data_IF_442567979440
#
_entry.id   IF_442567979440
#
_cell.length_a   1.000
_cell.length_b   1.000
_cell.length_c   1.000
_cell.angle_alpha   90.00
_cell.angle_beta   90.00
_cell.angle_gamma   90.00
#
_symmetry.space_group_name_H-M   'P 1'
#
loop_
_entity.id
_entity.type
_entity.pdbx_description
1 polymer ?
#
# COMPACT_ATOMS: atom_id res chain seq x y z
N UNK A 1 9.78 -12.31 -11.08
CA UNK A 1 10.02 -11.34 -10.36
C UNK A 1 9.64 -9.86 -11.05
N UNK A 2 9.69 -10.28 -12.42
CA UNK A 2 9.39 -8.76 -13.27
C UNK A 2 7.72 -8.57 -13.07
N UNK A 3 7.24 -10.20 -13.75
CA UNK A 3 5.71 -10.37 -13.58
C UNK A 3 5.12 -10.47 -13.12
N UNK A 4 5.54 -10.60 -11.67
CA UNK A 4 4.76 -10.72 -10.22
C UNK A 4 4.61 -8.77 -9.85
N UNK A 5 5.85 -8.10 -10.13
CA UNK A 5 5.74 -6.63 -9.91
C UNK A 5 5.24 -5.85 -10.72
N UNK A 6 4.83 -5.93 -12.27
CA UNK A 6 3.92 -5.40 -13.34
C UNK A 6 2.51 -5.92 -12.61
N UNK A 7 2.42 -6.67 -12.05
CA UNK A 7 0.83 -7.66 -11.75
C UNK A 7 0.27 -6.78 -10.21
N UNK A 8 1.31 -6.70 -9.60
CA UNK A 8 1.24 -5.91 -7.95
C UNK A 8 1.26 -4.23 -8.54
N UNK A 9 1.71 -3.74 -9.24
CA UNK A 9 1.68 -2.50 -9.47
C UNK A 9 0.49 -2.01 -10.00
N UNK A 10 -0.27 -2.72 -11.05
CA UNK A 10 -1.51 -2.65 -12.27
C UNK A 10 -2.57 -3.13 -10.57
N UNK A 11 -2.16 -3.77 -9.76
CA UNK A 11 -3.50 -4.09 -8.68
C UNK A 11 -3.53 -2.79 -7.90
N UNK A 12 -2.58 -2.31 -7.66
CA UNK A 12 -2.17 -1.12 -6.50
C UNK A 12 -2.89 0.68 -7.23
N UNK A 13 -2.94 0.10 -8.99
CA UNK A 13 -3.00 1.50 -9.86
C UNK A 13 -4.34 1.43 -9.44
N UNK A 14 -4.90 0.52 -9.89
CA UNK A 14 -6.65 0.19 -10.08
C UNK A 14 -6.97 0.09 -8.88
N UNK A 15 -6.57 -0.34 -7.94
CA UNK A 15 -7.72 -0.27 -6.87
C UNK A 15 -7.55 1.50 -6.01
N UNK A 16 -6.38 1.94 -6.21
CA UNK A 16 -6.08 3.07 -6.10
C UNK A 16 -7.67 3.87 -7.12
N UNK A 17 -7.80 3.80 -8.06
CA UNK A 17 -8.66 4.61 -9.19
C UNK A 17 -9.91 4.11 -7.98
N UNK A 18 -10.32 2.87 -7.22
CA UNK A 18 -11.78 2.42 -7.31
C UNK A 18 -11.98 3.22 -5.63
N UNK A 19 -10.37 3.60 -4.99
CA UNK A 19 -10.85 3.96 -4.14
C UNK A 19 -10.85 6.00 -4.21
N UNK A 20 -9.89 6.29 -5.52
CA UNK A 20 -10.35 7.72 -5.18
C UNK A 20 -11.70 8.03 -6.12
N UNK A 21 -12.90 7.13 -6.47
CA UNK A 21 -14.04 7.38 -6.86
C UNK A 21 -14.88 7.44 -5.34
N UNK A 22 -14.98 6.58 -4.95
CA UNK A 22 -15.37 6.58 -3.41
C UNK A 22 -14.94 8.20 -2.39
N UNK A 23 -13.46 8.39 -2.59
CA UNK A 23 -13.28 9.81 -1.57
C UNK A 23 -13.64 10.69 -1.82
N UNK A 24 -14.02 11.16 -3.43
CA UNK A 24 -14.25 11.99 -4.02
C UNK A 24 -15.78 12.36 -4.22
N UNK A 25 -16.80 10.84 -3.93
CA UNK A 25 -18.49 10.95 -3.75
C UNK A 25 -17.93 11.64 -2.28
N UNK A 26 -17.67 11.06 -1.45
CA UNK A 26 -17.74 11.57 0.17
C UNK A 26 -19.18 10.55 0.95
N UNK A 27 -19.16 9.56 -0.08
CA UNK A 27 -19.99 8.34 0.56
C UNK A 27 -19.40 6.89 1.46
N UNK A 28 -18.57 7.43 2.23
CA UNK A 28 -17.60 6.48 2.82
C UNK A 28 -18.19 5.38 3.37
N UNK A 29 -19.77 5.17 3.71
CA UNK A 29 -20.68 4.19 4.18
C UNK A 29 -19.10 2.86 5.20
N UNK A 30 -19.36 3.95 6.48
CA UNK A 30 -18.37 3.78 7.49
C UNK A 30 -18.68 2.83 8.33
N UNK A 31 -18.56 1.74 8.28
CA UNK A 31 -18.71 0.42 9.79
C UNK A 31 -17.39 0.54 10.86
N UNK A 32 -18.07 -0.46 11.84
CA UNK A 32 -16.64 -0.83 12.82
C UNK A 32 -16.26 -1.89 12.88
N UNK A 33 -15.30 -2.44 12.65
CA UNK A 33 -14.73 -4.29 12.88
C UNK A 33 -14.93 -4.58 13.93
N UNK A 34 -14.58 -5.46 14.87
CA UNK A 34 -14.82 -6.60 16.02
C UNK A 34 -13.71 -5.92 16.92
N UNK A 35 -12.32 -5.13 16.50
CA UNK A 35 -11.49 -4.71 16.88
C UNK A 35 -11.38 -2.94 17.07
N UNK A 36 -12.50 -2.41 17.31
CA UNK A 36 -13.05 -1.09 16.60
C UNK A 36 -12.15 -0.09 15.37
N UNK A 37 -11.58 -0.89 14.90
CA UNK A 37 -10.97 -0.40 13.42
C UNK A 37 -12.22 0.30 12.91
N UNK A 38 -11.82 1.14 12.03
CA UNK A 38 -12.87 1.32 10.67
C UNK A 38 -12.93 1.22 9.74
N UNK A 39 -13.94 0.66 9.30
CA UNK A 39 -14.08 0.11 7.13
C UNK A 39 -14.83 0.99 7.18
N UNK A 40 -14.48 0.87 5.42
CA UNK A 40 -14.92 1.63 4.67
C UNK A 40 -15.17 0.98 3.19
N UNK A 41 -16.62 1.40 2.60
CA UNK A 41 -16.97 1.06 1.06
C UNK A 41 -15.37 1.14 0.05
N UNK A 42 -14.55 1.84 0.45
CA UNK A 42 -13.28 2.05 -0.05
C UNK A 42 -12.19 0.86 0.38
N UNK A 43 -12.24 0.21 1.53
CA UNK A 43 -11.36 -0.33 1.62
C UNK A 43 -11.77 -1.98 1.20
N UNK A 44 -13.43 -2.05 1.11
CA UNK A 44 -13.41 -3.55 0.16
C UNK A 44 -13.38 -3.31 -0.88
N UNK A 45 -14.05 -2.14 -2.06
CA UNK A 45 -13.67 -1.99 -3.71
C UNK A 45 -12.45 -2.25 -3.76
N UNK A 46 -11.09 -1.75 -3.00
CA UNK A 46 -9.83 -2.14 -2.83
C UNK A 46 -9.61 -3.13 -2.69
N UNK A 47 -9.90 -3.88 -1.89
CA UNK A 47 -9.43 -5.61 -1.85
C UNK A 47 -9.90 -6.27 -2.79
N UNK A 48 -11.38 -6.17 -3.37
CA UNK A 48 -11.93 -6.59 -4.50
C UNK A 48 -11.26 -6.58 -5.54
N UNK A 49 -10.46 -5.40 -6.17
CA UNK A 49 -9.70 -5.13 -7.07
C UNK A 49 -8.38 -5.67 -7.19
N UNK A 50 -7.61 -5.61 -6.28
CA UNK A 50 -6.39 -6.27 -5.37
C UNK A 50 -6.62 -7.75 -5.55
N UNK A 51 -7.50 -8.71 -5.10
CA UNK A 51 -7.96 -9.82 -5.21
C UNK A 51 -7.74 -10.35 -6.75
N UNK A 52 -8.77 -9.66 -7.58
CA UNK A 52 -8.75 -10.04 -8.95
C UNK A 52 -7.53 -10.08 -9.58
N UNK A 53 -6.37 -9.15 -9.23
CA UNK A 53 -5.56 -9.53 -9.96
C UNK A 53 -4.15 -10.57 -9.40
N UNK A 54 -3.95 -10.08 -7.71
CA UNK A 54 -3.45 -11.69 -7.29
C UNK A 54 -3.72 -12.84 -7.29
N UNK A 55 -4.55 -13.29 -7.20
CA UNK A 55 -5.59 -14.56 -6.89
C UNK A 55 -5.23 -15.19 -8.57
N UNK A 56 -5.24 -14.38 -9.86
CA UNK A 56 -4.47 -14.53 -11.17
C UNK A 56 -2.97 -15.30 -11.19
N UNK A 57 -2.15 -15.28 -10.11
CA UNK A 57 -0.74 -15.41 -10.47
C UNK A 57 -0.90 -17.03 -9.19
N UNK A 58 -1.83 -17.39 -8.82
CA UNK A 58 -1.78 -18.74 -8.09
C UNK A 58 -1.35 -18.38 -6.68
N UNK A 59 -0.43 -17.81 -6.50
CA UNK A 59 -0.01 -17.66 -5.12
C UNK A 59 -1.01 -16.94 -3.81
N UNK A 60 -1.27 -17.05 -2.62
CA UNK A 60 -2.00 -17.13 -1.92
C UNK A 60 -1.70 -16.04 -1.30
N UNK A 61 -3.09 -15.39 -0.76
CA UNK A 61 -3.16 -13.72 -0.93
C UNK A 61 -3.73 -13.32 1.37
N UNK A 62 -2.86 -12.77 1.81
CA UNK A 62 -3.52 -12.56 3.08
C UNK A 62 -3.69 -10.95 3.07
N UNK A 63 -5.10 -10.97 2.96
CA UNK A 63 -5.51 -9.50 3.02
C UNK A 63 -5.59 -9.12 4.57
N UNK A 64 -5.78 -8.10 4.93
CA UNK A 64 -6.32 -7.38 6.16
C UNK A 64 -8.44 -7.23 6.01
N UNK A 65 -8.82 -7.57 4.93
CA UNK A 65 -10.17 -7.35 4.59
C UNK A 65 -10.46 -9.05 4.00
N UNK A 66 -9.17 -9.29 4.03
CA UNK A 66 -10.21 -10.96 3.68
C UNK A 66 -10.26 -11.57 4.44
N UNK A 67 -10.67 -12.94 4.08
CA UNK A 67 -11.18 -14.17 4.80
C UNK A 67 -9.97 -14.33 6.67
N UNK A 68 -10.67 -14.78 7.57
CA UNK A 68 -9.49 -15.43 8.72
C UNK A 68 -8.89 -16.57 8.07
N UNK A 69 -7.66 -16.79 8.21
CA UNK A 69 -7.04 -17.76 7.78
C UNK A 69 -5.86 -18.42 8.85
N UNK A 70 -6.05 -19.80 9.35
CA UNK A 70 -5.64 -20.29 10.62
C UNK A 70 -3.57 -19.90 10.39
N UNK A 71 -3.42 -20.21 11.51
CA UNK A 71 -2.02 -19.81 11.56
C UNK A 71 -1.43 -20.89 11.04
N UNK A 72 -1.85 -22.32 11.26
CA UNK A 72 -1.17 -23.37 10.44
C UNK A 72 -1.26 -23.40 8.96
N UNK A 73 -2.33 -23.09 8.48
CA UNK A 73 -2.48 -22.87 7.03
C UNK A 73 -1.30 -21.90 6.51
N UNK A 74 -1.46 -21.00 7.36
CA UNK A 74 -0.40 -19.50 6.84
C UNK A 74 1.27 -20.01 6.89
N UNK A 75 1.46 -20.89 7.93
CA UNK A 75 2.37 -21.21 8.09
C UNK A 75 2.93 -22.30 7.28
N UNK A 76 1.94 -23.33 6.69
CA UNK A 76 2.77 -23.75 5.21
C UNK A 76 2.67 -23.21 4.07
N UNK A 77 2.80 -21.95 3.64
CA UNK A 77 2.75 -21.08 2.59
C UNK A 77 4.09 -20.43 2.87
N UNK A 78 5.19 -20.93 1.72
CA UNK A 78 6.39 -20.59 1.61
C UNK A 78 6.57 -19.10 0.60
N UNK A 79 5.63 -18.98 -0.23
CA UNK A 79 5.65 -17.42 -0.92
C UNK A 79 3.93 -16.89 -0.71
N UNK A 80 3.65 -16.20 -0.56
CA UNK A 80 2.42 -15.61 -0.25
C UNK A 80 2.76 -13.81 -0.59
N UNK A 81 1.20 -13.20 -1.06
CA UNK A 81 1.05 -11.93 -0.74
C UNK A 81 0.71 -11.55 0.68
N UNK A 82 1.17 -10.46 0.53
CA UNK A 82 0.51 -9.17 2.23
C UNK A 82 0.10 -8.19 1.34
N UNK A 83 -1.38 -7.62 1.85
CA UNK A 83 -1.88 -6.93 1.25
C UNK A 83 -2.67 -6.14 2.35
N UNK A 84 -2.08 -4.79 2.41
CA UNK A 84 -3.61 -3.44 3.29
C UNK A 84 -4.07 -2.91 2.00
N UNK A 85 -5.19 -3.32 1.58
CA UNK A 85 -6.17 -2.25 0.67
C UNK A 85 -6.01 -1.08 0.74
N UNK A 86 -6.13 0.04 2.51
CA UNK A 86 -6.30 1.06 2.19
C UNK A 86 -5.37 1.21 4.10
N UNK A 87 -4.42 1.56 3.88
CA UNK A 87 -3.83 1.85 5.20
C UNK A 87 -3.70 3.24 5.60
N UNK A 88 -4.42 3.47 6.70
CA UNK A 88 -4.62 4.62 6.90
C UNK A 88 -6.17 5.27 6.74
N UNK A 89 -7.04 4.21 7.13
CA UNK A 89 -8.77 4.17 6.65
C UNK A 89 -8.85 5.56 7.45
N UNK A 90 -8.75 5.76 8.69
CA UNK A 90 -9.02 7.14 9.51
C UNK A 90 -8.45 8.08 8.68
N UNK A 91 -7.46 8.72 8.13
CA UNK A 91 -6.93 9.76 7.40
C UNK A 91 -7.53 9.60 6.04
N UNK A 92 -8.21 8.19 5.32
CA UNK A 92 -9.09 8.75 4.55
C UNK A 92 -10.83 9.42 4.69
N UNK A 93 -11.03 8.78 5.91
CA UNK A 93 -12.38 9.65 6.47
C UNK A 93 -12.24 10.86 6.83
N UNK A 94 -11.13 11.25 7.44
CA UNK A 94 -10.80 12.73 7.88
C UNK A 94 -10.48 13.36 6.72
N UNK A 95 -10.27 12.85 5.14
CA UNK A 95 -10.03 13.44 4.11
C UNK A 95 -8.99 14.24 4.35
N UNK A 96 -8.07 13.98 4.60
CA UNK A 96 -6.47 14.45 4.92
C UNK A 96 -5.30 13.93 3.68
N UNK A 97 -6.15 12.82 2.66
CA UNK A 97 -5.18 12.48 1.66
C UNK A 97 -3.94 11.24 2.34
N UNK A 98 -3.73 11.23 3.56
CA UNK A 98 -2.46 10.27 3.44
C UNK A 98 -3.19 9.13 3.83
N UNK A 99 -3.53 8.45 3.02
CA UNK A 99 -3.55 7.07 2.99
C UNK A 99 -2.70 6.41 1.93
N UNK A 100 -2.81 5.01 1.93
CA UNK A 100 -1.73 4.15 0.79
C UNK A 100 -2.51 2.44 0.77
N UNK A 101 -2.39 2.37 -0.51
CA UNK A 101 -2.63 1.00 -1.03
C UNK A 101 -1.28 0.03 -0.89
N UNK A 102 -1.41 -0.87 -0.20
CA UNK A 102 0.24 -1.59 -0.10
C UNK A 102 -0.13 -2.94 -0.27
N UNK A 103 1.06 -3.57 -1.07
CA UNK A 103 1.04 -4.75 -1.29
C UNK A 103 2.34 -5.46 -1.49
N UNK A 104 2.98 -6.44 -1.02
CA UNK A 104 4.38 -6.99 -0.28
C UNK A 104 3.80 -8.85 -1.19
N UNK A 105 5.18 -9.40 -2.24
CA UNK A 105 5.90 -10.67 -2.01
C UNK A 105 6.39 -11.17 -1.14
N UNK A 106 6.15 -11.69 -0.02
CA UNK A 106 7.01 -12.91 0.71
C UNK A 106 7.76 -14.23 0.50
N UNK A 107 9.00 -14.10 0.45
CA UNK A 107 9.13 -15.71 -0.18
C UNK A 107 9.76 -16.59 1.28
N UNK A 108 9.86 -17.45 1.76
CA UNK A 108 10.98 -18.32 2.94
C UNK A 108 10.41 -17.19 3.96
N UNK A 109 9.64 -16.78 4.44
CA UNK A 109 9.23 -15.23 5.45
C UNK A 109 10.42 -14.39 5.19
N UNK A 110 10.94 -14.02 3.84
CA UNK A 110 11.31 -12.55 3.69
C UNK A 110 10.70 -11.73 2.77
N UNK A 111 10.49 -10.41 2.74
CA UNK A 111 9.93 -10.05 1.74
C UNK A 111 10.72 -9.30 0.27
N UNK A 112 10.14 -9.83 -0.65
CA UNK A 112 11.35 -9.83 -1.74
C UNK A 112 10.69 -8.83 -2.33
N UNK A 113 9.48 -8.24 -2.87
CA UNK A 113 8.55 -7.14 -3.33
C UNK A 113 7.82 -6.22 -2.55
N UNK A 114 8.12 -5.01 -2.62
CA UNK A 114 6.70 -4.24 -2.03
C UNK A 114 6.55 -3.33 -3.22
N UNK A 115 5.24 -2.83 -2.74
CA UNK A 115 4.74 -1.53 -4.07
C UNK A 115 3.73 -0.95 -2.96
N UNK A 116 3.94 0.73 -2.85
CA UNK A 116 2.98 1.18 -2.14
C UNK A 116 2.41 2.29 -3.08
N UNK A 117 1.29 2.91 -3.24
CA UNK A 117 0.59 3.73 -4.10
C UNK A 117 -0.22 4.94 -2.68
N UNK A 118 0.29 6.17 -2.90
CA UNK A 118 -1.08 7.14 -2.84
C UNK A 118 -1.48 7.72 -3.22
N UNK A 119 -2.83 7.38 -3.70
CA UNK A 119 -3.67 7.84 -4.82
C UNK A 119 -4.19 9.36 -4.85
N UNK A 120 -4.17 9.82 -3.57
CA UNK A 120 -4.62 11.40 -3.52
C UNK A 120 -3.05 11.96 -4.61
N UNK A 121 -1.66 11.72 -3.64
CA UNK A 121 -0.84 12.42 -4.55
C UNK A 121 -0.02 11.67 -6.20
N UNK A 122 -0.73 10.35 -6.03
CA UNK A 122 -0.70 9.68 -7.62
C UNK A 122 0.95 8.91 -7.29
N UNK A 123 1.97 9.49 -6.68
CA UNK A 123 2.86 8.81 -5.96
C UNK A 123 2.63 7.16 -6.25
N UNK A 124 3.98 6.23 -6.78
CA UNK A 124 3.68 5.17 -6.68
C UNK A 124 5.20 4.85 -6.26
N UNK A 125 5.49 4.21 -5.08
CA UNK A 125 6.98 3.25 -4.56
C UNK A 125 6.78 2.19 -4.39
N UNK A 126 8.03 1.64 -4.82
CA UNK A 126 8.14 0.05 -5.48
C UNK A 126 9.24 -0.57 -5.04
N UNK A 127 9.77 -1.46 -4.70
CA UNK A 127 10.61 -2.03 -5.03
C UNK A 127 10.99 -3.97 -4.78
N UNK A 128 12.65 -3.93 -4.91
CA UNK A 128 12.95 -5.66 -5.07
C UNK A 128 14.10 -5.79 -4.44
N UNK A 129 14.32 -7.25 -3.92
CA UNK A 129 15.46 -7.61 -3.61
C UNK A 129 16.43 -7.46 -4.85
N UNK A 130 15.95 -7.61 -5.90
CA UNK A 130 17.06 -7.34 -6.95
C UNK A 130 17.32 -5.97 -7.40
N UNK A 131 16.53 -5.32 -7.68
CA UNK A 131 16.80 -3.74 -8.35
C UNK A 131 16.53 -2.53 -7.45
N UNK A 132 16.28 -2.77 -6.21
CA UNK A 132 16.09 -1.90 -4.92
C UNK A 132 14.96 -1.36 -4.98
N UNK A 133 14.98 -0.02 -4.57
CA UNK A 133 13.86 0.59 -4.28
C UNK A 133 13.74 2.08 -5.30
N UNK A 134 12.49 2.47 -5.48
CA UNK A 134 12.46 3.25 -6.94
C UNK A 134 11.04 4.09 -6.35
N UNK A 135 10.79 5.00 -6.86
CA UNK A 135 9.74 6.24 -7.23
C UNK A 135 9.55 6.89 -8.40
N UNK A 136 7.67 6.63 -8.63
CA UNK A 136 7.17 6.74 -9.75
C UNK A 136 6.19 7.96 -9.58
N UNK A 137 6.32 9.34 -10.48
CA UNK A 137 4.70 9.75 -9.96
C UNK A 137 4.97 10.20 -11.41
N UNK A 138 3.29 9.89 -12.22
CA UNK A 138 2.88 10.31 -13.57
C UNK A 138 2.35 11.51 -13.42
N UNK A 139 1.75 12.37 -12.61
CA UNK A 139 0.93 13.65 -12.46
C UNK A 139 -0.51 13.54 -13.20
N UNK A 140 -0.25 14.18 -14.57
CA UNK A 140 -1.81 13.95 -14.76
C UNK A 140 -1.46 13.07 -16.13
N UNK A 141 -0.65 12.46 -16.36
CA UNK A 141 -0.62 11.23 -17.42
C UNK A 141 -0.88 9.53 -17.14
N UNK A 142 -1.70 9.31 -18.04
CA UNK A 142 -1.92 8.06 -17.68
C UNK A 142 -0.88 6.77 -18.00
N UNK A 143 0.21 6.26 -17.14
CA UNK A 143 0.66 5.49 -17.68
C UNK A 143 0.75 4.01 -17.02
N UNK A 144 1.13 2.97 -18.14
CA UNK A 144 0.79 1.30 -18.28
C UNK A 144 1.89 1.14 -16.93
N UNK A 145 1.56 -0.34 -16.50
CA UNK A 145 2.10 -0.96 -15.62
C UNK A 145 3.91 -0.72 -15.94
N UNK A 146 3.95 -1.29 -17.05
CA UNK A 146 5.92 -1.17 -17.37
C UNK A 146 6.06 0.00 -17.59
N UNK A 147 5.45 1.08 -17.83
CA UNK A 147 5.85 2.78 -18.35
C UNK A 147 5.87 3.34 -16.64
N UNK A 148 5.17 2.85 -15.47
CA UNK A 148 5.50 3.13 -14.32
C UNK A 148 6.63 2.66 -13.96
N UNK A 149 6.87 1.58 -14.22
CA UNK A 149 8.07 0.79 -13.59
C UNK A 149 9.57 1.46 -14.46
N UNK A 150 9.32 2.05 -15.60
CA UNK A 150 10.58 2.01 -16.51
C UNK A 150 10.50 3.65 -16.25
N UNK A 151 9.62 4.86 -15.95
CA UNK A 151 10.16 5.91 -15.77
C UNK A 151 10.18 5.98 -14.07
N UNK A 152 10.64 4.97 -13.56
CA UNK A 152 10.73 5.26 -12.46
C UNK A 152 12.27 5.73 -11.40
N UNK A 153 12.64 6.34 -10.83
CA UNK A 153 13.44 7.01 -10.14
C UNK A 153 14.00 6.18 -9.03
N UNK A 154 14.91 6.01 -8.79
CA UNK A 154 15.79 5.20 -7.39
C UNK A 154 15.87 5.89 -6.74
N UNK A 155 15.58 5.75 -5.21
CA UNK A 155 15.58 5.80 -4.18
C UNK A 155 16.96 5.78 -3.03
N UNK A 156 17.41 6.25 -2.38
CA UNK A 156 17.16 7.63 -1.80
C UNK A 156 17.69 8.26 -2.84
N UNK A 157 16.90 9.35 -3.07
CA UNK A 157 17.82 10.64 -4.30
C UNK A 157 18.86 11.04 -3.03
N UNK A 158 19.85 11.59 -4.27
CA UNK A 158 20.48 12.23 -3.32
C UNK A 158 20.13 13.75 -2.34
N UNK A 159 20.88 13.87 -1.25
CA UNK A 159 19.98 14.84 -0.41
C UNK A 159 21.58 15.52 0.27
N UNK A 160 22.27 16.01 -0.65
CA UNK A 160 23.38 16.62 0.53
C UNK A 160 23.40 17.65 1.15
N UNK A 161 22.06 18.50 1.10
CA UNK A 161 21.77 19.91 1.64
C UNK A 161 20.23 19.61 2.33
N UNK A 162 19.71 18.10 2.75
CA UNK A 162 18.29 18.19 3.55
C UNK A 162 18.36 18.39 5.04
N UNK A 163 17.69 19.18 5.57
CA UNK A 163 17.59 18.72 7.33
C UNK A 163 17.50 17.71 7.80
N UNK A 164 17.92 17.03 8.89
CA UNK A 164 17.31 16.05 9.61
C UNK A 164 16.38 16.21 9.70
N UNK A 165 15.50 15.03 9.22
CA UNK A 165 13.72 15.34 9.52
C UNK A 165 13.49 13.99 10.25
N UNK A 166 12.78 13.75 11.07
CA UNK A 166 11.89 12.48 11.90
C UNK A 166 10.42 12.69 10.97
N UNK A 167 10.45 10.92 10.97
CA UNK A 167 8.79 11.20 10.94
C UNK A 167 7.74 10.58 11.77
N UNK A 168 6.69 11.19 11.96
CA UNK A 168 6.32 10.54 12.97
C UNK A 168 4.47 10.32 13.05
N UNK A 169 4.15 9.66 13.36
CA UNK A 169 2.56 9.76 13.23
C UNK A 169 1.98 10.23 13.71
N UNK A 170 0.94 10.99 12.77
CA UNK A 170 0.04 12.00 13.40
C UNK A 170 -1.23 11.36 14.77
N UNK A 171 -1.87 10.69 14.31
CA UNK A 171 -2.77 9.70 14.78
C UNK A 171 -2.70 9.13 15.89
N UNK A 172 -1.04 8.37 15.77
CA UNK A 172 -1.00 7.77 16.95
C UNK A 172 0.58 7.83 17.85
N UNK A 173 0.67 9.54 17.93
CA UNK A 173 1.61 9.88 18.58
C UNK A 173 1.78 9.61 19.95
N UNK A 174 2.86 8.43 20.49
CA UNK A 174 3.04 8.29 22.15
C UNK A 174 3.87 9.74 22.63
N UNK A 175 3.87 9.85 24.43
CA UNK A 175 4.58 10.75 24.94
C UNK A 175 6.01 10.40 24.57
N UNK A 176 6.63 9.33 24.43
CA UNK A 176 7.82 8.77 24.64
C UNK A 176 8.21 9.14 23.34
N UNK A 177 7.43 9.10 21.91
CA UNK A 177 7.93 9.75 20.67
C UNK A 177 8.19 10.93 20.62
N UNK A 178 7.29 11.86 21.20
CA UNK A 178 6.83 13.33 21.59
C UNK A 178 8.60 13.70 22.56
N UNK A 179 8.36 13.40 23.03
CA UNK A 179 9.73 13.52 24.02
C UNK A 179 11.04 13.37 23.35
N UNK A 180 11.19 11.94 22.38
CA UNK A 180 12.58 12.04 21.50
C UNK A 180 12.68 13.17 20.54
N UNK A 181 11.29 13.49 20.04
CA UNK A 181 11.95 14.40 18.62
C UNK A 181 12.23 16.27 19.60
N UNK A 182 11.62 15.91 20.83
CA UNK A 182 11.94 17.43 21.56
C UNK A 182 13.39 17.57 21.79
N UNK A 183 14.46 15.91 22.32
CA UNK A 183 15.49 15.76 22.79
C UNK A 183 16.89 15.80 22.09
#
# INVERSE_FOLDING_TARGET
MKVELNVAVEAALEAGKAIMKIYESGDFDVTVKGDDSPLTRADLASHEVIMHHLEATGIPVLSEEGKAISTEERQSWKTLWIVDPIDGTKEFIKRNGEFTVNIALVQEGCPVLGVIFVPVAGDLYFGTTEHGSHKASAGSVEWTPEEWVSNAQSIPFDADDRPHTVVASRSHMSSETEDYIQA
#
